data_IF_889882259492
#
_entry.id   IF_889882259492
#
_cell.length_a   1.000
_cell.length_b   1.000
_cell.length_c   1.000
_cell.angle_alpha   90.00
_cell.angle_beta   90.00
_cell.angle_gamma   90.00
#
_symmetry.space_group_name_H-M   'P 1'
#
loop_
_entity.id
_entity.type
_entity.pdbx_description
1 polymer ?
#
# COMPACT_ATOMS: atom_id res chain seq x y z
N UNK A 1 -9.55 -14.39 -13.72
CA UNK A 1 -8.33 -14.05 -13.07
C UNK A 1 -7.52 -13.60 -14.24
N UNK A 2 -7.36 -14.01 -15.55
CA UNK A 2 -6.70 -13.17 -16.86
C UNK A 2 -7.03 -11.74 -16.25
N UNK A 3 -8.48 -11.94 -16.96
CA UNK A 3 -9.20 -10.61 -16.73
C UNK A 3 -8.65 -9.47 -15.68
N UNK A 4 -8.35 -10.05 -14.28
CA UNK A 4 -7.58 -8.98 -13.43
C UNK A 4 -5.99 -8.10 -13.72
N UNK A 5 -5.66 -9.50 -14.03
CA UNK A 5 -4.07 -8.88 -14.39
C UNK A 5 -4.01 -8.05 -15.57
N UNK A 6 -5.20 -8.21 -16.91
CA UNK A 6 -5.19 -7.51 -18.01
C UNK A 6 -4.83 -5.45 -17.67
N UNK A 7 -6.01 -5.62 -16.61
CA UNK A 7 -6.46 -4.31 -16.03
C UNK A 7 -5.00 -3.49 -15.66
N UNK A 8 -4.33 -3.96 -15.18
CA UNK A 8 -3.19 -3.53 -14.87
C UNK A 8 -1.91 -3.28 -15.91
N UNK A 9 -2.43 -4.02 -17.01
CA UNK A 9 -1.47 -4.37 -17.63
C UNK A 9 -1.60 -3.21 -18.53
N UNK A 10 -3.18 -2.58 -19.32
CA UNK A 10 -3.78 -2.13 -19.92
C UNK A 10 -3.11 -0.44 -20.18
N UNK A 11 -2.94 -0.05 -18.82
CA UNK A 11 -2.20 1.40 -18.31
C UNK A 11 -0.99 1.54 -18.29
N UNK A 12 -0.43 0.18 -18.29
CA UNK A 12 1.76 0.59 -18.63
C UNK A 12 1.62 0.39 -19.80
N UNK A 13 2.28 1.33 -20.76
CA UNK A 13 3.06 0.85 -22.24
C UNK A 13 4.15 0.18 -21.67
N UNK A 14 4.51 -0.64 -20.60
CA UNK A 14 6.18 -0.63 -20.37
C UNK A 14 5.28 -2.66 -19.76
N UNK A 15 6.16 -3.29 -20.72
CA UNK A 15 6.65 -4.23 -20.32
C UNK A 15 5.96 -5.97 -20.96
N UNK A 16 6.67 -5.93 -22.39
CA UNK A 16 5.68 -6.90 -23.23
C UNK A 16 5.41 -8.36 -22.53
N UNK A 17 4.52 -9.12 -22.57
CA UNK A 17 3.74 -10.48 -23.13
C UNK A 17 4.81 -11.60 -21.86
N UNK A 18 5.75 -11.64 -21.88
CA UNK A 18 7.21 -12.52 -21.61
C UNK A 18 6.91 -12.14 -19.56
N UNK A 19 6.46 -11.15 -19.39
CA UNK A 19 6.29 -11.08 -17.98
C UNK A 19 4.98 -12.05 -17.71
N UNK A 20 4.09 -12.23 -18.33
CA UNK A 20 3.01 -12.58 -18.04
C UNK A 20 2.70 -13.92 -17.47
N UNK A 21 3.57 -14.68 -17.70
CA UNK A 21 3.33 -16.54 -17.36
C UNK A 21 4.07 -16.47 -15.57
N UNK A 22 5.39 -15.86 -15.38
CA UNK A 22 6.30 -15.27 -14.40
C UNK A 22 5.22 -14.76 -13.30
N UNK A 23 4.41 -13.78 -14.16
CA UNK A 23 3.62 -13.02 -13.20
C UNK A 23 2.14 -14.06 -12.46
N UNK A 24 1.50 -14.91 -13.56
CA UNK A 24 0.72 -15.71 -13.08
C UNK A 24 1.18 -16.81 -12.20
N UNK A 25 2.39 -17.39 -12.27
CA UNK A 25 3.37 -18.56 -11.33
C UNK A 25 3.39 -17.84 -10.27
N UNK A 26 3.56 -16.55 -9.71
CA UNK A 26 3.64 -15.71 -8.42
C UNK A 26 2.55 -14.95 -8.22
N UNK A 27 1.08 -14.88 -8.94
CA UNK A 27 -0.42 -15.20 -8.58
C UNK A 27 -0.28 -16.17 -7.65
N UNK A 28 0.07 -17.51 -8.32
CA UNK A 28 -0.83 -18.83 -8.02
C UNK A 28 -0.10 -19.02 -6.70
N UNK A 29 1.14 -18.92 -7.03
CA UNK A 29 2.16 -18.89 -5.36
C UNK A 29 1.50 -18.27 -4.27
N UNK A 30 0.90 -16.60 -4.53
CA UNK A 30 0.68 -15.74 -3.36
C UNK A 30 -0.43 -16.14 -2.82
N UNK A 31 -1.87 -16.00 -3.56
CA UNK A 31 -2.96 -16.84 -3.49
C UNK A 31 -2.89 -18.06 -2.44
N UNK A 32 -1.96 -19.16 -3.09
CA UNK A 32 -1.60 -20.25 -1.82
C UNK A 32 -1.05 -19.94 -0.84
N UNK A 33 -0.18 -19.00 -0.60
CA UNK A 33 0.46 -18.33 0.71
C UNK A 33 -1.15 -17.74 1.73
N UNK A 34 -1.48 -16.46 1.20
CA UNK A 34 -2.50 -16.02 1.53
C UNK A 34 -3.93 -16.80 1.95
N UNK A 35 -4.08 -18.07 1.58
CA UNK A 35 -4.89 -18.77 2.03
C UNK A 35 -4.99 -19.65 3.27
N UNK A 36 -3.15 -19.50 3.52
CA UNK A 36 -2.88 -20.37 4.91
C UNK A 36 -2.56 -19.48 5.99
N UNK A 37 -2.51 -18.14 5.12
CA UNK A 37 -1.59 -16.99 6.01
C UNK A 37 -3.02 -16.66 6.94
N UNK A 38 -3.90 -16.41 7.09
CA UNK A 38 -5.41 -15.88 7.61
C UNK A 38 -5.59 -17.05 8.73
N UNK A 39 -4.95 -16.19 10.18
CA UNK A 39 -5.24 -17.05 11.43
C UNK A 39 -6.54 -16.71 11.84
N UNK A 40 -6.70 -17.93 12.89
CA UNK A 40 -8.02 -17.55 13.44
C UNK A 40 -7.98 -16.45 14.61
N UNK A 41 -7.05 -16.62 15.25
CA UNK A 41 -6.53 -15.42 16.27
C UNK A 41 -5.52 -14.73 16.19
N UNK A 42 -5.10 -13.59 16.43
CA UNK A 42 -3.93 -13.05 16.37
C UNK A 42 -3.61 -12.97 17.74
N UNK A 43 -1.76 -13.22 17.90
CA UNK A 43 -1.68 -13.25 19.58
C UNK A 43 -1.34 -11.81 20.19
N UNK A 44 -1.91 -11.16 20.87
CA UNK A 44 -2.01 -9.91 21.84
C UNK A 44 -0.70 -8.82 21.17
N UNK A 45 0.64 -9.83 21.61
CA UNK A 45 1.47 -8.57 21.13
C UNK A 45 2.23 -8.59 19.42
N UNK A 46 1.66 -9.14 18.90
CA UNK A 46 1.27 -8.90 17.34
C UNK A 46 0.37 -8.36 16.77
N UNK A 47 -0.83 -8.24 17.43
CA UNK A 47 -1.89 -7.86 17.67
C UNK A 47 -1.67 -6.01 17.85
N UNK A 48 -1.17 -5.87 18.99
CA UNK A 48 -0.67 -4.37 19.71
C UNK A 48 -0.15 -3.81 18.35
N UNK A 49 1.16 -4.47 17.71
CA UNK A 49 1.85 -4.22 16.55
C UNK A 49 1.17 -3.78 15.14
N UNK A 50 0.47 -4.33 15.03
CA UNK A 50 -0.41 -4.00 13.69
C UNK A 50 -1.30 -3.01 13.84
N UNK A 51 -2.18 -2.69 15.03
CA UNK A 51 -2.87 -1.84 14.94
C UNK A 51 -2.24 -0.58 15.89
N UNK A 52 -0.74 -0.77 15.78
CA UNK A 52 -0.17 0.53 16.65
C UNK A 52 1.04 0.74 16.36
N UNK A 53 1.35 1.65 15.66
CA UNK A 53 2.74 2.18 14.75
C UNK A 53 3.44 3.87 15.07
N UNK A 54 4.35 3.67 14.65
CA UNK A 54 5.35 4.89 15.29
C UNK A 54 5.24 5.21 13.52
N UNK A 55 4.72 7.42 13.59
CA UNK A 55 4.88 8.15 12.56
C UNK A 55 5.20 9.21 12.55
N UNK A 56 6.21 9.46 11.60
CA UNK A 56 6.99 10.83 11.55
C UNK A 56 5.68 12.20 11.91
N UNK A 57 5.91 12.78 12.91
CA UNK A 57 5.23 14.12 13.10
C UNK A 57 4.96 14.99 11.76
N UNK A 58 3.76 15.82 11.76
CA UNK A 58 3.51 16.74 10.64
C UNK A 58 3.61 17.93 10.69
N UNK A 59 4.23 18.90 9.68
CA UNK A 59 4.03 20.00 9.45
C UNK A 59 3.09 20.56 9.19
N UNK A 60 2.79 21.72 9.39
CA UNK A 60 1.25 22.84 8.90
C UNK A 60 0.82 22.30 7.63
N UNK A 61 1.72 22.05 6.21
CA UNK A 61 1.12 21.90 5.17
C UNK A 61 0.60 20.29 5.52
N UNK A 62 0.59 19.53 6.23
CA UNK A 62 -0.62 17.91 5.37
C UNK A 62 0.66 16.84 5.53
N UNK A 63 2.52 17.80 5.80
CA UNK A 63 3.64 16.73 4.95
C UNK A 63 4.14 15.73 6.42
N UNK A 64 4.82 14.97 6.19
CA UNK A 64 5.80 14.91 7.14
C UNK A 64 7.11 15.61 7.34
N UNK A 65 7.55 15.77 8.55
CA UNK A 65 8.53 16.30 8.65
C UNK A 65 9.99 15.76 8.12
N UNK A 66 10.49 16.21 7.56
CA UNK A 66 11.54 15.70 6.99
C UNK A 66 12.95 15.46 7.76
N UNK A 67 13.13 16.30 8.76
CA UNK A 67 13.55 15.99 9.46
C UNK A 67 14.05 14.62 10.85
N UNK A 68 13.08 13.93 10.25
CA UNK A 68 13.16 12.66 11.08
C UNK A 68 12.56 12.70 12.46
N UNK A 69 11.61 14.11 12.74
CA UNK A 69 10.70 13.91 14.03
C UNK A 69 9.69 13.17 14.36
N UNK A 70 9.68 12.36 15.41
CA UNK A 70 8.39 11.72 15.27
C UNK A 70 7.36 11.94 16.29
N UNK A 71 6.59 11.91 15.28
CA UNK A 71 5.31 11.92 16.61
C UNK A 71 5.28 11.77 18.02
N UNK A 72 4.57 12.38 18.95
CA UNK A 72 4.88 12.05 20.14
C UNK A 72 4.11 10.49 20.82
N UNK A 73 3.26 10.12 20.11
CA UNK A 73 2.79 9.20 20.44
C UNK A 73 2.27 8.40 19.16
N UNK A 74 2.38 6.63 19.29
CA UNK A 74 2.47 5.94 17.63
C UNK A 74 0.23 6.46 17.64
N UNK A 75 0.53 5.94 15.88
CA UNK A 75 -0.87 6.19 15.30
C UNK A 75 -1.67 4.58 15.98
N UNK A 76 -2.99 4.88 16.44
CA UNK A 76 -3.92 4.03 16.62
C UNK A 76 -5.15 3.78 15.64
N UNK A 77 -4.68 2.41 14.96
CA UNK A 77 -5.51 1.97 13.63
C UNK A 77 -7.28 1.50 14.11
N UNK A 78 -7.34 1.47 15.51
CA UNK A 78 -8.45 0.80 15.98
C UNK A 78 -9.87 2.28 15.51
N UNK A 79 -9.50 3.54 15.99
CA UNK A 79 -10.61 4.63 15.75
C UNK A 79 -11.18 4.85 14.27
N UNK A 80 -9.92 4.38 13.51
CA UNK A 80 -10.54 4.46 12.36
C UNK A 80 -11.00 3.89 11.87
N UNK A 81 -10.39 2.19 12.03
CA UNK A 81 -11.40 1.10 11.20
C UNK A 81 -12.70 1.06 12.36
N UNK A 82 -12.99 1.84 13.17
CA UNK A 82 -14.14 1.22 14.23
C UNK A 82 -13.71 0.00 15.40
N UNK A 83 -12.87 -0.31 15.17
CA UNK A 83 -12.64 -1.41 16.20
C UNK A 83 -12.57 -1.29 17.60
N UNK A 84 -12.73 -2.26 18.14
CA UNK A 84 -12.76 -2.41 19.75
C UNK A 84 -11.52 -2.52 20.17
N UNK A 85 -11.33 -1.35 21.35
CA UNK A 85 -10.17 -1.44 22.40
C UNK A 85 -10.01 -2.89 23.44
N UNK A 86 -11.09 -3.60 23.28
CA UNK A 86 -10.65 -4.86 23.74
C UNK A 86 -10.74 -6.41 22.89
N UNK A 87 -10.24 -7.28 23.29
CA UNK A 87 -10.73 -8.66 22.54
C UNK A 87 -11.03 -8.41 21.04
N UNK A 88 -9.88 -7.74 20.67
CA UNK A 88 -9.39 -7.26 18.93
C UNK A 88 -9.12 -8.53 17.95
N UNK A 89 -8.29 -9.36 19.45
CA UNK A 89 -7.32 -10.31 18.48
C UNK A 89 -8.04 -12.03 17.98
N UNK A 90 -9.57 -12.12 18.04
CA UNK A 90 -10.33 -12.93 17.62
C UNK A 90 -11.21 -12.24 16.00
N UNK A 91 -10.97 -11.28 16.61
CA UNK A 91 -12.39 -10.17 15.53
C UNK A 91 -11.45 -10.11 14.10
N UNK A 92 -12.71 -10.50 12.81
CA UNK A 92 -12.19 -10.67 11.76
C UNK A 92 -11.50 -10.33 11.24
N UNK A 93 -11.64 -8.42 11.21
CA UNK A 93 -11.26 -7.51 10.28
C UNK A 93 -9.38 -7.68 10.99
N UNK A 94 -9.16 -7.96 12.37
CA UNK A 94 -8.25 -8.00 12.74
C UNK A 94 -7.25 -8.87 12.26
N UNK A 95 -7.48 -10.47 12.43
CA UNK A 95 -7.07 -11.12 11.75
C UNK A 95 -6.91 -11.42 10.05
N UNK A 96 -7.57 -10.62 9.49
CA UNK A 96 -7.01 -10.39 7.54
C UNK A 96 -6.07 -9.14 7.76
N UNK A 97 -6.14 -8.46 8.70
CA UNK A 97 -4.96 -7.31 8.87
C UNK A 97 -3.83 -8.39 9.09
N UNK A 98 -3.52 -9.39 9.59
CA UNK A 98 -2.44 -9.79 9.81
C UNK A 98 -2.23 -10.66 8.94
N UNK A 99 -3.38 -11.39 7.98
CA UNK A 99 -3.00 -11.98 6.84
C UNK A 99 -2.43 -10.95 5.44
N UNK A 100 -2.55 -9.66 5.65
CA UNK A 100 -2.08 -8.63 4.53
C UNK A 100 -0.72 -8.23 5.02
N UNK A 101 -0.56 -7.94 6.34
CA UNK A 101 0.55 -8.23 7.41
C UNK A 101 1.75 -9.03 6.58
N UNK A 102 1.45 -10.36 6.94
CA UNK A 102 2.19 -11.50 6.48
C UNK A 102 2.65 -11.14 4.55
N UNK A 103 1.80 -11.29 3.95
CA UNK A 103 1.86 -10.40 2.35
C UNK A 103 2.71 -9.47 2.50
N UNK A 104 2.77 -8.59 2.63
CA UNK A 104 3.20 -7.46 2.67
C UNK A 104 4.89 -7.94 3.15
N UNK A 105 5.00 -8.80 4.16
CA UNK A 105 6.23 -9.13 4.51
C UNK A 105 6.69 -10.00 3.45
N UNK A 106 6.21 -11.15 2.89
CA UNK A 106 6.43 -11.71 2.20
C UNK A 106 6.94 -11.33 0.62
N UNK A 107 5.96 -10.37 0.49
CA UNK A 107 5.90 -9.71 -1.33
C UNK A 107 7.61 -8.84 -1.33
N UNK A 108 7.34 -7.84 0.31
CA UNK A 108 8.68 -6.74 0.32
C UNK A 108 10.16 -7.57 0.26
N UNK A 109 10.63 -8.91 0.83
CA UNK A 109 11.63 -9.43 0.66
C UNK A 109 11.57 -10.13 -0.50
N UNK A 110 10.77 -10.93 -1.32
CA UNK A 110 10.80 -11.47 -2.30
C UNK A 110 11.10 -10.73 -3.50
N UNK A 111 10.56 -9.15 -3.67
CA UNK A 111 10.63 -8.11 -4.24
C UNK A 111 12.08 -7.50 -4.06
N UNK A 112 12.84 -7.51 -3.58
CA UNK A 112 13.77 -6.49 -2.51
C UNK A 112 13.45 -5.21 -2.33
N UNK A 113 12.57 -4.43 -1.80
CA UNK A 113 12.30 -3.44 -2.15
C UNK A 113 12.12 -3.02 -0.33
N UNK A 114 12.98 -1.79 -0.58
CA UNK A 114 13.04 -0.99 0.89
C UNK A 114 12.36 -0.77 1.89
N UNK A 115 10.87 0.22 1.04
CA UNK A 115 9.70 -0.15 2.01
C UNK A 115 8.54 -0.47 1.01
N UNK A 116 7.84 -1.12 1.47
CA UNK A 116 6.23 -1.46 1.01
C UNK A 116 4.90 -1.24 1.89
N UNK A 117 4.21 -0.48 1.48
CA UNK A 117 2.93 -0.14 2.24
C UNK A 117 1.79 -1.05 1.50
N UNK A 118 0.53 -1.06 2.28
CA UNK A 118 -0.52 -1.19 2.11
C UNK A 118 -1.86 -0.15 2.64
N UNK A 119 -2.42 0.55 1.76
CA UNK A 119 -3.69 1.24 2.13
C UNK A 119 -4.52 0.84 1.61
N UNK A 120 -5.46 1.39 2.47
CA UNK A 120 -7.11 1.22 2.02
C UNK A 120 -7.84 2.94 1.84
N UNK A 121 -8.58 3.18 0.65
CA UNK A 121 -8.99 4.09 0.64
C UNK A 121 -10.56 3.76 1.67
N UNK A 122 -10.44 5.01 2.87
CA UNK A 122 -11.88 5.04 4.15
C UNK A 122 -11.74 6.38 4.08
N UNK A 123 -12.37 6.33 5.26
CA UNK A 123 -12.73 7.88 6.14
C UNK A 123 -11.79 7.92 7.23
N UNK A 124 -10.81 8.81 7.35
CA UNK A 124 -10.48 8.95 8.49
C UNK A 124 -10.47 9.31 9.96
N UNK A 125 -10.16 9.62 10.67
CA UNK A 125 -10.81 9.73 12.10
C UNK A 125 -11.99 10.74 12.49
N UNK A 126 -11.36 11.77 11.30
CA UNK A 126 -12.38 13.13 11.29
C UNK A 126 -13.75 12.93 10.42
N UNK A 127 -13.64 12.14 9.94
CA UNK A 127 -14.63 11.98 8.64
C UNK A 127 -14.37 12.07 7.09
N UNK A 128 -13.02 12.59 6.80
CA UNK A 128 -12.72 12.84 5.56
C UNK A 128 -11.86 11.63 4.93
N UNK A 129 -12.03 11.87 3.74
CA UNK A 129 -11.82 10.65 2.94
C UNK A 129 -10.37 10.49 2.54
N UNK A 130 -9.53 9.24 3.11
CA UNK A 130 -8.10 9.48 3.12
C UNK A 130 -7.48 8.03 2.18
N UNK A 131 -6.04 7.67 1.91
CA UNK A 131 -5.62 6.17 2.01
C UNK A 131 -5.01 5.78 3.63
N UNK A 132 -5.92 4.97 4.36
CA UNK A 132 -5.16 4.79 5.54
C UNK A 132 -3.72 3.69 5.56
N UNK A 133 -3.24 3.62 6.21
CA UNK A 133 -2.02 2.72 6.14
C UNK A 133 -2.44 1.39 6.94
N UNK A 134 -2.47 0.52 6.32
CA UNK A 134 -3.35 -1.04 7.31
C UNK A 134 -1.63 -1.83 7.70
N UNK A 135 -0.82 -1.79 6.39
CA UNK A 135 0.34 -2.71 7.04
C UNK A 135 1.46 -2.12 6.10
N UNK A 136 2.47 -2.63 6.55
CA UNK A 136 3.79 -2.05 5.85
C UNK A 136 5.40 -2.92 6.28
N UNK A 137 6.28 -2.57 5.24
CA UNK A 137 7.71 -2.66 5.62
C UNK A 137 8.43 -1.70 5.25
N UNK A 138 9.62 -1.53 6.12
CA UNK A 138 10.39 -0.38 5.94
C UNK A 138 10.73 0.74 7.12
N UNK A 139 11.38 1.68 6.78
CA UNK A 139 10.96 3.14 7.52
C UNK A 139 10.13 3.39 8.50
N UNK A 140 10.01 3.86 9.09
CA UNK A 140 8.41 4.71 9.67
C UNK A 140 8.42 6.03 8.84
N UNK A 141 6.84 5.40 8.16
CA UNK A 141 5.86 6.77 7.40
C UNK A 141 4.99 7.04 7.88
N UNK A 142 4.44 7.86 7.18
CA UNK A 142 3.07 8.28 7.32
C UNK A 142 1.76 7.97 7.46
N UNK A 143 0.60 7.64 8.53
CA UNK A 143 -0.17 6.67 8.37
C UNK A 143 -1.45 7.10 7.37
N UNK A 144 -1.99 8.30 6.82
CA UNK A 144 -2.92 8.53 6.25
C UNK A 144 -2.16 9.78 5.32
N UNK A 145 -2.72 9.33 3.97
CA UNK A 145 -2.98 10.47 3.12
C UNK A 145 -4.36 11.25 2.53
N UNK A 146 -4.16 12.54 2.58
CA UNK A 146 -5.47 13.10 2.23
C UNK A 146 -6.14 12.76 0.89
N UNK A 147 -7.42 11.99 0.63
CA UNK A 147 -8.06 11.55 -0.84
C UNK A 147 -8.47 12.81 -1.43
N UNK A 148 -7.96 14.07 -1.24
CA UNK A 148 -8.49 15.14 -2.28
C UNK A 148 -7.66 15.22 -3.29
N UNK A 149 -8.34 16.28 -4.52
CA UNK A 149 -7.46 16.67 -5.44
C UNK A 149 -6.19 17.91 -5.19
N UNK A 150 -6.70 18.62 -4.29
CA UNK A 150 -5.53 19.19 -3.77
C UNK A 150 -4.54 18.90 -3.14
N UNK A 151 -4.39 17.57 -2.42
CA UNK A 151 -3.49 16.95 -1.97
C UNK A 151 -2.71 15.67 -3.31
N UNK A 152 -3.43 15.74 -4.03
CA UNK A 152 -2.74 14.75 -5.58
C UNK A 152 -2.03 15.49 -6.06
N UNK A 153 -2.05 17.08 -6.08
CA UNK A 153 -1.34 17.83 -6.64
C UNK A 153 -0.09 17.37 -6.84
N UNK A 154 0.46 16.61 -5.40
CA UNK A 154 2.13 16.83 -5.09
C UNK A 154 2.80 15.37 -4.54
N UNK A 155 1.21 14.57 -4.49
CA UNK A 155 1.06 13.23 -4.06
C UNK A 155 0.67 12.09 -5.26
N UNK A 156 1.67 11.43 -5.38
CA UNK A 156 1.97 10.25 -6.03
C UNK A 156 0.21 8.70 -5.56
N UNK A 157 0.81 8.96 -4.31
CA UNK A 157 0.09 7.71 -3.36
C UNK A 157 -1.62 8.15 -3.65
N UNK A 158 -1.66 9.53 -3.41
CA UNK A 158 -3.50 10.38 -3.52
C UNK A 158 -3.73 10.34 -5.13
N UNK A 159 -2.82 10.67 -6.00
CA UNK A 159 -3.33 10.55 -7.88
C UNK A 159 -4.01 9.24 -7.70
N UNK A 160 -2.72 8.32 -7.71
CA UNK A 160 -3.18 6.89 -7.77
C UNK A 160 -4.53 6.69 -7.09
N UNK A 161 -4.73 6.67 -6.04
CA UNK A 161 -5.83 6.86 -5.05
C UNK A 161 -7.12 7.41 -5.50
N UNK A 162 -7.04 8.22 -6.41
CA UNK A 162 -7.56 9.01 -7.05
C UNK A 162 -8.36 8.78 -8.57
N UNK A 163 -7.50 8.42 -9.26
CA UNK A 163 -7.12 8.27 -10.88
C UNK A 163 -7.67 6.89 -11.22
N UNK A 164 -7.27 5.80 -10.16
CA UNK A 164 -6.75 4.12 -10.41
C UNK A 164 -5.64 3.96 -11.61
N UNK A 165 -5.11 5.21 -11.76
CA UNK A 165 -3.61 5.39 -13.28
C UNK A 165 -2.53 4.64 -12.00
N UNK A 166 -1.73 3.47 -12.27
CA UNK A 166 -0.42 3.40 -11.72
C UNK A 166 0.46 4.49 -11.84
N UNK A 167 1.76 4.60 -11.35
CA UNK A 167 2.92 5.57 -11.13
C UNK A 167 4.02 4.84 -10.42
N UNK A 168 4.60 4.64 -12.00
CA UNK A 168 6.62 4.16 -11.44
C UNK A 168 7.39 5.61 -12.06
N UNK A 169 7.99 5.35 -11.10
CA UNK A 169 9.19 6.30 -11.34
C UNK A 169 10.23 5.83 -10.82
N UNK A 170 11.49 5.04 -11.80
CA UNK A 170 11.89 4.68 -11.73
C UNK A 170 13.78 5.55 -11.32
N UNK A 171 13.39 7.13 -11.31
CA UNK A 171 14.82 8.01 -11.32
C UNK A 171 13.61 9.22 -10.73
N UNK A 172 13.79 9.64 -9.47
CA UNK A 172 12.96 10.28 -8.88
C UNK A 172 13.53 12.12 -9.07
N UNK A 173 14.74 11.76 -9.48
CA UNK A 173 15.28 13.20 -9.81
C UNK A 173 15.31 13.42 -11.22
N UNK A 174 15.53 12.55 -12.21
CA UNK A 174 15.03 12.72 -13.51
C UNK A 174 13.33 13.00 -13.32
N UNK A 175 12.80 12.63 -12.94
CA UNK A 175 11.49 13.15 -12.78
C UNK A 175 11.22 14.39 -12.18
N UNK A 176 11.36 14.63 -10.96
CA UNK A 176 11.87 15.99 -10.73
C UNK A 176 12.13 16.99 -11.42
N UNK A 177 13.28 17.24 -12.00
CA UNK A 177 13.99 17.67 -12.76
C UNK A 177 14.08 18.03 -14.43
N UNK A 178 13.99 16.74 -14.76
CA UNK A 178 13.77 16.90 -16.28
C UNK A 178 12.63 16.72 -16.76
N UNK A 179 11.55 15.51 -15.97
CA UNK A 179 9.80 15.64 -16.59
C UNK A 179 9.35 16.73 -15.82
N UNK A 180 9.62 17.20 -14.50
CA UNK A 180 8.82 18.26 -14.07
C UNK A 180 7.40 17.26 -13.20
N UNK A 181 7.36 16.26 -12.84
CA UNK A 181 6.22 15.94 -12.31
C UNK A 181 6.21 16.04 -10.71
N UNK A 182 5.19 15.96 -10.22
CA UNK A 182 4.28 16.05 -8.76
C UNK A 182 5.54 14.94 -7.99
N UNK A 183 6.55 15.58 -7.29
CA UNK A 183 6.97 14.59 -6.09
C UNK A 183 7.05 15.22 -4.64
N UNK A 184 6.22 14.66 -4.20
CA UNK A 184 6.64 15.45 -2.41
C UNK A 184 7.89 14.35 -1.91
N UNK A 185 9.08 14.51 -1.75
CA UNK A 185 9.80 13.58 -1.06
C UNK A 185 9.30 13.81 0.17
N UNK A 186 9.06 12.75 0.61
CA UNK A 186 8.85 12.10 2.04
C UNK A 186 10.06 11.50 2.85
N UNK A 187 10.92 10.82 2.31
CA UNK A 187 12.25 10.50 2.76
C UNK A 187 13.41 10.83 1.41
N UNK A 188 14.48 11.64 2.05
CA UNK A 188 15.51 11.80 1.24
C UNK A 188 16.24 10.44 0.83
N UNK A 189 15.94 9.58 1.34
CA UNK A 189 16.82 7.77 0.73
C UNK A 189 15.58 7.84 -0.79
N UNK A 190 14.37 7.77 -0.59
CA UNK A 190 14.17 7.32 -1.84
C UNK A 190 14.49 7.39 -3.30
N UNK A 191 14.66 6.92 -4.04
CA UNK A 191 15.35 6.98 -5.23
C UNK A 191 14.70 6.57 -6.39
N UNK A 192 13.71 5.75 -6.24
CA UNK A 192 12.31 5.26 -7.41
C UNK A 192 11.47 5.02 -6.32
N UNK A 193 10.41 4.92 -6.86
CA UNK A 193 8.69 4.60 -6.55
C UNK A 193 7.81 4.15 -7.62
N UNK A 194 6.94 3.40 -7.15
CA UNK A 194 6.03 2.50 -7.81
C UNK A 194 4.67 2.27 -6.88
N UNK A 195 3.62 2.70 -7.43
CA UNK A 195 2.51 3.01 -6.40
C UNK A 195 1.21 2.69 -7.54
N UNK A 196 0.58 1.44 -7.02
CA UNK A 196 -0.36 0.78 -8.03
C UNK A 196 -1.81 0.68 -7.31
N UNK A 197 -2.67 1.06 -8.35
CA UNK A 197 -4.28 1.14 -7.40
C UNK A 197 -4.72 -0.59 -6.85
N UNK A 198 -5.54 -1.04 -5.93
CA UNK A 198 -5.98 -1.34 -5.35
C UNK A 198 -7.43 -1.78 -6.60
N UNK A 199 -7.90 -2.59 -7.11
CA UNK A 199 -8.98 -2.07 -7.81
C UNK A 199 -10.32 -3.35 -6.99
N UNK A 200 -11.56 -2.68 -7.31
CA UNK A 200 -12.97 -3.52 -6.51
C UNK A 200 -12.85 -4.54 -7.25
N UNK A 201 -13.35 -5.85 -6.13
CA UNK A 201 -13.32 -7.36 -7.59
C UNK A 201 -14.70 -6.44 -8.59
N UNK A 202 -14.53 -7.07 -9.47
CA UNK A 202 -15.26 -6.46 -10.72
C UNK A 202 -14.35 -5.63 -11.78
N UNK A 203 -13.71 -4.44 -10.49
CA UNK A 203 -13.03 -3.51 -11.71
C UNK A 203 -13.73 -2.15 -11.55
N UNK A 204 -14.86 -1.87 -10.53
CA UNK A 204 -15.61 -0.20 -11.03
C UNK A 204 -15.26 0.18 -9.61
N UNK A 205 -14.08 0.89 -9.32
CA UNK A 205 -13.36 1.79 -8.72
C UNK A 205 -12.64 1.19 -7.89
N UNK A 206 -11.84 1.87 -6.48
CA UNK A 206 -10.59 1.61 -5.92
C UNK A 206 -11.19 1.33 -4.28
N UNK A 207 -10.32 0.06 -4.02
CA UNK A 207 -10.27 -0.17 -2.69
C UNK A 207 -9.19 0.69 -1.93
N UNK A 208 -7.56 0.69 -2.57
CA UNK A 208 -6.57 0.95 -2.00
C UNK A 208 -5.72 1.17 -2.87
N UNK A 209 -4.34 1.54 -2.20
CA UNK A 209 -3.50 1.09 -3.41
C UNK A 209 -2.02 0.41 -2.56
N UNK A 210 -1.41 -0.31 -3.24
CA UNK A 210 0.08 -0.43 -3.02
C UNK A 210 1.30 0.42 -3.17
N UNK A 211 2.03 1.01 -2.31
CA UNK A 211 2.72 2.06 -2.53
C UNK A 211 4.23 1.04 -2.18
N UNK A 212 5.19 1.32 -2.53
CA UNK A 212 6.69 0.59 -3.04
C UNK A 212 7.09 1.77 -2.90
N UNK A 213 9.00 1.99 -2.46
CA UNK A 213 9.66 2.76 -2.31
C UNK A 213 11.15 2.42 -2.48
N UNK A 214 12.20 2.55 -3.15
CA UNK A 214 13.19 2.06 -3.02
C UNK A 214 14.54 3.33 -3.04
N UNK A 215 15.48 2.41 -2.03
CA UNK A 215 16.68 3.39 -2.20
C UNK A 215 18.03 3.72 -2.94
N UNK A 216 17.20 3.35 -4.08
CA UNK A 216 18.21 2.25 -5.60
C UNK A 216 17.31 3.29 -6.68
N UNK A 217 18.36 3.78 -7.42
CA UNK A 217 17.39 3.92 -8.77
C UNK A 217 16.91 2.20 -9.44
N UNK A 218 16.30 2.33 -10.47
CA UNK A 218 15.85 1.31 -11.31
C UNK A 218 15.54 0.16 -10.99
N UNK A 219 15.05 0.31 -9.29
CA UNK A 219 14.41 -0.99 -9.10
C UNK A 219 13.14 -1.38 -9.91
N UNK A 220 12.13 -0.73 -10.09
CA UNK A 220 10.72 -1.13 -10.70
C UNK A 220 10.98 -1.66 -12.03
N UNK A 221 12.03 -2.81 -12.24
CA UNK A 221 11.98 -3.13 -13.48
C UNK A 221 10.96 -4.33 -14.04
N UNK A 222 10.94 -4.74 -14.99
CA UNK A 222 9.49 -5.51 -15.23
C UNK A 222 9.25 -6.89 -14.08
N UNK A 223 10.01 -7.16 -13.74
CA UNK A 223 9.94 -8.43 -12.86
C UNK A 223 9.47 -8.16 -11.61
N UNK A 224 9.89 -6.85 -10.80
CA UNK A 224 9.43 -6.24 -9.91
C UNK A 224 7.52 -5.87 -9.91
N UNK A 225 7.39 -5.52 -11.32
CA UNK A 225 6.55 -4.86 -11.21
C UNK A 225 5.06 -6.11 -11.74
N UNK A 226 5.87 -6.92 -11.95
CA UNK A 226 4.78 -8.05 -11.99
C UNK A 226 4.70 -8.73 -10.55
N UNK A 227 5.50 -8.68 -9.43
CA UNK A 227 5.37 -9.05 -8.57
C UNK A 227 4.10 -8.23 -8.10
N UNK A 228 4.26 -6.92 -8.03
CA UNK A 228 3.95 -5.67 -7.35
C UNK A 228 1.98 -5.72 -7.83
N UNK A 229 1.90 -6.38 -9.04
CA UNK A 229 0.83 -6.34 -9.74
C UNK A 229 -0.04 -7.60 -9.17
N UNK A 230 0.55 -9.32 -9.14
CA UNK A 230 0.15 -10.34 -8.87
C UNK A 230 -0.09 -9.89 -7.38
N UNK A 231 0.27 -9.51 -6.44
CA UNK A 231 0.49 -8.89 -5.08
C UNK A 231 -1.26 -7.91 -4.99
N UNK A 232 -0.92 -6.50 -5.83
CA UNK A 232 -2.33 -6.08 -5.76
C UNK A 232 -3.41 -6.94 -6.34
N UNK A 233 -3.71 -7.75 -7.03
CA UNK A 233 -4.46 -8.51 -7.54
C UNK A 233 -5.20 -9.88 -6.08
N UNK A 234 -4.23 -10.12 -5.23
CA UNK A 234 -4.62 -10.57 -4.08
C UNK A 234 -5.05 -9.95 -2.51
N UNK A 235 -4.47 -8.78 -3.28
CA UNK A 235 -5.49 -7.63 -2.25
C UNK A 235 -6.50 -7.42 -2.40
N UNK A 236 -7.25 -7.51 -3.61
CA UNK A 236 -8.58 -7.14 -3.84
C UNK A 236 -9.48 -7.99 -3.15
N UNK A 237 -9.33 -9.33 -3.23
CA UNK A 237 -9.99 -10.01 -1.66
C UNK A 237 -9.88 -10.33 -0.98
N UNK A 238 -8.37 -9.48 -0.30
CA UNK A 238 -8.29 -9.37 1.15
C UNK A 238 -9.03 -8.39 1.73
N UNK A 239 -9.17 -6.88 0.92
CA UNK A 239 -9.15 -5.87 1.19
C UNK A 239 -10.98 -6.09 1.32
N UNK A 240 -11.27 -6.59 -0.05
CA UNK A 240 -13.04 -6.18 -0.04
C UNK A 240 -14.07 -6.82 1.08
N UNK A 241 -12.90 -8.20 1.78
CA UNK A 241 -13.40 -9.30 3.11
C UNK A 241 -13.03 -8.22 3.93
N UNK A 242 -11.91 -7.52 4.36
CA UNK A 242 -11.89 -6.47 5.15
C UNK A 242 -12.94 -5.63 5.15
N UNK A 243 -12.73 -4.86 4.51
CA UNK A 243 -14.51 -3.93 4.17
C UNK A 243 -15.41 -4.42 4.72
N UNK A 244 -15.82 -5.67 4.02
CA UNK A 244 -17.41 -6.47 4.50
C UNK A 244 -17.18 -6.63 6.12
N UNK A 245 -15.88 -6.99 6.63
CA UNK A 245 -15.85 -7.35 8.03
C UNK A 245 -15.67 -5.83 8.94
N UNK A 246 -15.36 -4.79 8.46
CA UNK A 246 -15.69 -3.74 9.07
C UNK A 246 -16.77 -2.90 9.30
N UNK A 247 -18.61 -3.56 8.57
CA UNK A 247 -19.27 -3.08 8.39
C UNK A 247 -20.09 -3.82 9.67
#
# INVERSE_FOLDING_TARGET
METSIEKYLTEAEAVELAAHGAALEYLNNLQAFAERALPESVLSEKCSALLQYRVPAMSADGCSRIDGTMDDAPYDLRPTLGLPDRSVESHPAVCRLAQIDSLVEKVAAEAGIDWLGVYLAWKSCDGSDALVKLAYRGAESRAEFPLTREFARQSNNSTVGLSGKAVVINDIEQYLWDQGGPYYQCDSKVLSEACLPIFKPGGDGILGIVDAEAWSRGTFSPEVISKLTAFCVVLESALDNLVAELK
#
